data_IF_677333449462
#
_entry.id   IF_677333449462
#
_cell.length_a   1.000
_cell.length_b   1.000
_cell.length_c   1.000
_cell.angle_alpha   90.00
_cell.angle_beta   90.00
_cell.angle_gamma   90.00
#
_symmetry.space_group_name_H-M   'P 1'
#
loop_
_entity.id
_entity.type
_entity.pdbx_description
1 polymer ?
#
# COMPACT_ATOMS: atom_id res chain seq x y z
N UNK A 1 6.87 21.88 17.99
CA UNK A 1 6.53 21.25 17.10
C UNK A 1 6.83 20.03 16.02
N UNK A 2 7.54 18.67 16.94
CA UNK A 2 8.04 18.30 16.19
C UNK A 2 7.74 17.47 14.80
N UNK A 3 7.58 17.57 13.55
CA UNK A 3 6.94 16.59 12.64
C UNK A 3 7.51 15.28 12.44
N UNK A 4 6.59 14.58 12.99
CA UNK A 4 7.56 12.83 13.02
C UNK A 4 7.43 12.84 11.91
N UNK A 5 8.45 12.86 10.80
CA UNK A 5 8.41 12.51 9.78
C UNK A 5 8.80 10.45 9.75
N UNK A 6 7.16 10.26 9.65
CA UNK A 6 6.95 8.94 9.70
C UNK A 6 7.52 8.43 8.25
N UNK A 7 8.86 8.02 7.71
CA UNK A 7 9.59 7.62 6.69
C UNK A 7 9.36 6.18 6.78
N UNK A 8 8.05 5.11 6.58
CA UNK A 8 7.73 4.04 6.07
C UNK A 8 7.00 4.21 5.44
N UNK A 9 7.10 5.02 4.58
CA UNK A 9 6.30 4.64 3.15
C UNK A 9 7.88 3.77 1.95
N UNK A 10 7.89 2.76 2.11
CA UNK A 10 8.47 1.97 1.07
C UNK A 10 8.59 3.57 -0.68
N UNK A 11 8.93 4.35 -0.74
CA UNK A 11 8.75 5.37 -1.23
C UNK A 11 9.16 4.96 -3.20
N UNK A 12 8.08 4.33 -3.60
CA UNK A 12 8.01 3.68 -4.60
C UNK A 12 7.96 4.91 -6.21
N UNK A 13 9.18 5.23 -6.21
CA UNK A 13 9.28 6.33 -7.36
C UNK A 13 8.80 5.47 -8.96
N UNK A 14 7.63 6.06 -9.18
CA UNK A 14 6.78 5.80 -10.58
C UNK A 14 5.70 5.32 -10.41
N UNK A 15 4.97 4.46 -8.96
CA UNK A 15 4.05 3.55 -8.47
C UNK A 15 2.96 4.65 -8.10
N UNK A 16 3.11 5.83 -7.98
CA UNK A 16 1.12 6.97 -7.93
C UNK A 16 0.31 6.15 -8.08
N UNK A 17 0.09 5.36 -9.15
CA UNK A 17 -1.25 5.42 -9.84
C UNK A 17 -1.60 4.18 -8.89
N UNK A 18 -0.61 3.48 -8.60
CA UNK A 18 -0.73 2.06 -7.66
C UNK A 18 -1.03 2.00 -6.73
N UNK A 19 -0.04 2.54 -6.01
CA UNK A 19 -0.20 3.30 -4.49
C UNK A 19 -1.63 4.05 -4.73
N UNK A 20 -2.09 4.18 -5.31
CA UNK A 20 -3.36 5.10 -5.07
C UNK A 20 -4.85 3.83 -5.47
N UNK A 21 -4.39 2.96 -6.15
CA UNK A 21 -5.19 1.74 -6.10
C UNK A 21 -5.32 1.51 -4.60
N UNK A 22 -4.28 0.65 -4.67
CA UNK A 22 -4.32 0.07 -3.36
C UNK A 22 -5.20 0.84 -1.94
N UNK A 23 -4.54 1.75 -2.26
CA UNK A 23 -5.07 3.00 -1.08
C UNK A 23 -6.72 3.07 -1.35
N UNK A 24 -7.07 2.91 -2.31
CA UNK A 24 -8.47 3.25 -2.93
C UNK A 24 -9.44 1.69 -1.88
N UNK A 25 -8.81 0.81 -2.65
CA UNK A 25 -9.33 -0.35 -1.91
C UNK A 25 -9.07 -0.85 -0.35
N UNK A 26 -8.15 -0.47 0.35
CA UNK A 26 -7.94 -0.06 2.07
C UNK A 26 -8.84 0.63 2.34
N UNK A 27 -8.88 1.46 1.96
CA UNK A 27 -9.85 2.82 2.23
C UNK A 27 -11.58 1.69 2.18
N UNK A 28 -11.77 0.95 1.63
CA UNK A 28 -13.37 0.37 1.67
C UNK A 28 -12.95 -1.32 3.00
N UNK A 29 -12.28 -0.84 3.35
CA UNK A 29 -12.21 -2.10 4.89
C UNK A 29 -13.13 -1.52 5.73
N UNK A 30 -13.68 -3.08 6.06
CA UNK A 30 -15.14 -2.48 6.84
C UNK A 30 -16.50 -2.58 5.87
N UNK A 31 -16.39 -2.29 4.67
CA UNK A 31 -17.53 -1.54 4.36
C UNK A 31 -17.87 -3.32 3.16
N UNK A 32 -16.70 -4.05 2.88
CA UNK A 32 -17.41 -5.14 1.93
C UNK A 32 -15.60 -5.84 1.73
N UNK A 33 -15.44 -6.74 0.98
CA UNK A 33 -14.57 -7.06 0.72
C UNK A 33 -13.81 -6.58 -1.05
N UNK A 34 -12.78 -6.50 -1.51
CA UNK A 34 -12.03 -6.19 -2.93
C UNK A 34 -10.72 -7.05 -3.33
N UNK A 35 -10.40 -7.50 -3.99
CA UNK A 35 -9.64 -7.52 -5.02
C UNK A 35 -8.55 -6.96 -5.23
N UNK A 36 -7.03 -7.09 -5.78
CA UNK A 36 -6.13 -6.27 -6.44
C UNK A 36 -5.55 -7.06 -6.83
N UNK A 37 -4.97 -7.20 -8.43
CA UNK A 37 -3.97 -7.91 -9.09
C UNK A 37 -3.02 -6.75 -9.73
N UNK A 38 -1.50 -7.33 -9.27
CA UNK A 38 -0.55 -6.42 -9.94
C UNK A 38 -0.05 -7.43 -10.78
N UNK A 39 0.24 -7.13 -11.75
CA UNK A 39 0.83 -7.92 -13.39
C UNK A 39 2.22 -6.59 -13.39
N UNK A 40 3.58 -7.25 -13.84
CA UNK A 40 4.58 -6.40 -14.23
C UNK A 40 5.54 -7.66 -14.35
N UNK A 41 6.67 -6.86 -15.03
CA UNK A 41 8.10 -7.65 -15.30
C UNK A 41 8.56 -8.02 -13.97
N UNK A 42 9.36 -8.94 -13.90
CA UNK A 42 10.27 -10.01 -12.69
C UNK A 42 10.99 -8.89 -11.77
N UNK A 43 11.12 -8.61 -11.04
CA UNK A 43 11.74 -7.68 -10.29
C UNK A 43 11.53 -6.04 -10.41
N UNK A 44 9.90 -5.62 -10.85
CA UNK A 44 9.52 -4.54 -11.27
C UNK A 44 9.53 -3.77 -10.13
N UNK A 45 9.06 -4.83 -8.61
CA UNK A 45 9.20 -3.95 -7.40
C UNK A 45 7.59 -4.31 -6.73
N UNK A 46 7.27 -5.87 -7.54
CA UNK A 46 5.83 -6.32 -6.85
C UNK A 46 5.37 -6.16 -5.36
N UNK A 47 6.78 -6.90 -4.67
CA UNK A 47 6.78 -7.40 -3.72
C UNK A 47 7.11 -6.10 -2.76
N UNK A 48 7.51 -5.00 -2.91
CA UNK A 48 7.68 -3.55 -2.01
C UNK A 48 6.71 -2.97 -2.17
N UNK A 49 5.66 -3.75 -2.87
CA UNK A 49 4.80 -2.80 -3.20
C UNK A 49 3.23 -3.47 -2.37
N UNK A 50 3.49 -4.84 -2.39
CA UNK A 50 2.81 -5.71 -1.06
C UNK A 50 3.42 -5.47 0.43
N UNK A 51 4.39 -4.78 0.73
CA UNK A 51 5.16 -4.56 2.60
C UNK A 51 4.35 -3.12 2.29
N UNK A 52 4.17 -2.11 1.38
CA UNK A 52 3.96 -0.98 1.56
C UNK A 52 2.24 -1.37 2.06
N UNK A 53 1.83 -2.39 1.19
CA UNK A 53 0.06 -2.44 1.24
C UNK A 53 0.00 -3.23 3.07
N UNK A 54 0.71 -4.00 3.25
CA UNK A 54 0.67 -4.68 4.94
C UNK A 54 1.40 -3.51 5.67
N UNK A 55 1.94 -2.65 5.38
CA UNK A 55 1.95 -1.11 6.48
C UNK A 55 0.94 -0.75 6.38
N UNK A 56 0.44 -0.17 5.71
CA UNK A 56 -0.67 0.96 5.32
C UNK A 56 -1.96 0.08 6.02
N UNK A 57 -2.28 -1.19 5.80
CA UNK A 57 -3.19 -2.17 6.24
C UNK A 57 -2.95 -2.16 8.30
N UNK A 58 -1.72 -2.34 8.57
CA UNK A 58 -1.37 -1.82 9.74
C UNK A 58 -1.83 -0.85 10.50
N UNK A 59 -1.28 0.02 10.05
CA UNK A 59 -1.63 1.78 10.08
C UNK A 59 -3.14 1.29 10.39
N UNK A 60 -4.18 1.17 9.64
CA UNK A 60 -5.30 1.09 9.94
C UNK A 60 -6.05 0.23 10.61
N UNK A 61 -5.30 -0.50 11.51
CA UNK A 61 -5.73 -1.26 12.55
C UNK A 61 -6.23 -2.82 11.69
N UNK A 62 -5.67 -3.47 10.05
CA UNK A 62 -6.10 -4.07 9.56
C UNK A 62 -5.24 -5.29 9.94
N UNK A 63 -5.93 -6.75 10.10
CA UNK A 63 -5.18 -8.06 10.35
C UNK A 63 -4.24 -8.76 9.38
N UNK A 64 -3.16 -8.58 8.80
CA UNK A 64 -2.50 -8.64 7.79
C UNK A 64 -1.18 -9.83 8.02
#
# INVERSE_FOLDING_TARGET
MIATVLTDDLNLVGRDAESQRLDTVLGRLGNGGGALVFRGEPGIGKSALLDRARQRARAMGARV
#
